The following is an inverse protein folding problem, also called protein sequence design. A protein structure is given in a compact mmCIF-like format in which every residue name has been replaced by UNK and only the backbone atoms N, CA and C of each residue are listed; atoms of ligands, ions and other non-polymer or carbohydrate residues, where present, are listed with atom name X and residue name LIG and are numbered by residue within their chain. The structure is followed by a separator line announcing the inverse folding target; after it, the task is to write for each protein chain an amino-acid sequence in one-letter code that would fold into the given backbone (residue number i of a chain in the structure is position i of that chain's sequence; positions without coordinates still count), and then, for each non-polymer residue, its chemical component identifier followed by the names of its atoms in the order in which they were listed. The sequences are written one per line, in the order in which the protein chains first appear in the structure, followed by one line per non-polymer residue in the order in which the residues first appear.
data_IF_345874255752
#
_entry.id   IF_345874255752
#
_cell.length_a   1.000
_cell.length_b   1.000
_cell.length_c   1.000
_cell.angle_alpha   90.00
_cell.angle_beta   90.00
_cell.angle_gamma   90.00
#
_symmetry.space_group_name_H-M   'P 1'
#
loop_
_entity.id
_entity.type
_entity.pdbx_description
1 polymer ?
#
# COMPACT_ATOMS: atom_id res chain seq x y z
N UNK A 1 -23.14 4.12 12.09
CA UNK A 1 -23.69 2.99 11.43
C UNK A 1 -25.25 2.86 11.06
N UNK A 2 -25.30 2.37 9.91
CA UNK A 2 -27.23 1.80 10.21
C UNK A 2 -27.45 0.86 10.99
N UNK A 3 -28.93 1.10 11.90
CA UNK A 3 -29.39 0.17 12.50
C UNK A 3 -30.65 -0.17 12.44
N UNK A 4 -30.95 -1.26 12.52
CA UNK A 4 -32.34 -1.97 12.36
C UNK A 4 -32.95 -2.57 13.70
N UNK A 5 -33.88 -2.89 13.95
CA UNK A 5 -34.78 -3.19 15.05
C UNK A 5 -35.92 -4.08 14.55
N UNK A 6 -35.88 -5.29 14.25
CA UNK A 6 -36.57 -6.19 13.18
C UNK A 6 -37.31 -5.92 12.28
N UNK A 7 -36.46 -5.29 11.48
CA UNK A 7 -36.33 -4.67 9.83
C UNK A 7 -37.35 -2.89 9.96
N UNK A 8 -36.91 -2.58 11.13
CA UNK A 8 -37.45 -1.11 11.22
C UNK A 8 -36.64 -0.15 11.64
N UNK A 9 -35.65 0.89 10.87
CA UNK A 9 -34.81 1.64 11.39
C UNK A 9 -33.91 2.02 10.04
N UNK A 10 -32.90 2.59 10.04
CA UNK A 10 -31.94 3.05 8.45
C UNK A 10 -30.79 1.81 8.03
N UNK A 11 -31.00 2.15 6.72
CA UNK A 11 -30.08 1.42 5.67
C UNK A 11 -29.86 2.14 5.03
N UNK A 12 -28.39 1.89 4.44
CA UNK A 12 -27.63 1.44 3.26
C UNK A 12 -28.17 1.38 1.99
N UNK A 13 -28.64 2.10 1.00
CA UNK A 13 -28.37 1.21 -0.56
C UNK A 13 -28.37 1.82 -1.85
N UNK A 14 -27.44 1.02 -2.26
CA UNK A 14 -26.75 1.14 -3.76
C UNK A 14 -25.33 1.65 -3.15
N UNK A 15 -24.59 1.25 -4.27
CA UNK A 15 -22.93 1.49 -4.52
C UNK A 15 -22.68 2.21 -5.82
N UNK A 16 -22.42 3.55 -5.34
CA UNK A 16 -21.57 4.17 -7.05
C UNK A 16 -19.82 4.74 -6.25
N UNK A 17 -19.46 4.92 -7.79
CA UNK A 17 -18.06 5.23 -7.27
C UNK A 17 -17.14 4.89 -6.75
N UNK A 18 -16.91 3.71 -6.61
CA UNK A 18 -16.13 2.59 -5.18
C UNK A 18 -14.56 3.45 -5.93
N UNK A 19 -13.64 3.64 -4.68
CA UNK A 19 -12.62 3.43 -4.64
C UNK A 19 -11.82 2.40 -3.68
N UNK A 20 -11.25 1.22 -4.23
CA UNK A 20 -10.75 0.37 -3.55
C UNK A 20 -9.18 0.32 -3.43
N UNK A 21 -8.94 0.48 -2.51
CA UNK A 21 -7.26 0.52 -1.75
C UNK A 21 -6.41 -0.13 -1.20
N UNK A 22 -5.55 -0.65 -0.35
CA UNK A 22 -4.86 -1.29 0.33
C UNK A 22 -4.60 -0.27 1.44
N UNK A 23 -4.77 -0.30 2.88
CA UNK A 23 -4.38 -0.07 3.87
C UNK A 23 -4.94 -1.18 5.20
N UNK A 24 -4.62 -0.10 6.00
CA UNK A 24 -4.46 -0.99 8.24
C UNK A 24 -5.99 -0.04 8.29
N UNK A 25 -6.71 -0.91 8.74
CA UNK A 25 -8.06 -0.32 9.41
C UNK A 25 -7.71 -0.23 10.92
N UNK A 26 -8.50 1.19 11.06
CA UNK A 26 -8.50 2.16 12.40
C UNK A 26 -9.32 1.33 13.35
N UNK A 27 -10.26 0.30 12.96
CA UNK A 27 -10.75 -0.48 13.83
C UNK A 27 -10.28 -1.62 14.29
N UNK A 28 -9.48 -2.42 13.62
CA UNK A 28 -8.85 -3.89 13.67
C UNK A 28 -7.84 -3.88 13.69
N UNK A 29 -6.93 -3.06 13.52
CA UNK A 29 -5.31 -2.81 13.20
C UNK A 29 -5.16 -3.96 12.01
N UNK A 30 -5.87 -4.65 11.00
CA UNK A 30 -5.23 -5.26 9.95
C UNK A 30 -4.68 -4.42 8.66
N UNK A 31 -4.25 -5.03 7.89
CA UNK A 31 -4.05 -4.93 6.65
C UNK A 31 -4.89 -5.22 5.87
N UNK A 32 -5.74 -4.53 5.30
CA UNK A 32 -6.84 -4.77 4.44
C UNK A 32 -7.16 -3.89 3.58
N UNK A 33 -8.25 -4.80 2.29
CA UNK A 33 -8.88 -3.99 1.43
C UNK A 33 -9.79 -2.93 2.31
N UNK A 34 -9.71 -1.79 2.04
CA UNK A 34 -10.48 -0.81 2.02
C UNK A 34 -11.12 -0.66 0.88
N UNK A 35 -12.55 0.34 0.93
CA UNK A 35 -13.24 0.66 0.12
C UNK A 35 -13.71 2.50 0.34
N UNK A 36 -14.12 3.43 -0.17
CA UNK A 36 -14.80 4.51 -0.53
C UNK A 36 -15.81 4.24 -1.52
N UNK A 37 -17.22 4.76 -0.95
CA UNK A 37 -18.10 5.03 -1.83
C UNK A 37 -19.71 5.77 -1.40
N UNK A 38 -20.09 6.16 -2.83
CA UNK A 38 -21.40 6.41 -2.64
C UNK A 38 -22.51 5.59 -1.79
N UNK A 39 -23.36 6.18 -1.16
CA UNK A 39 -24.55 5.07 -1.06
C UNK A 39 -25.72 6.41 -0.79
N UNK A 40 -26.96 5.78 -1.06
CA UNK A 40 -28.49 6.20 -0.36
C UNK A 40 -28.32 5.84 0.93
N UNK A 41 -29.11 6.15 1.63
CA UNK A 41 -29.12 6.11 2.85
C UNK A 41 -30.74 6.68 3.43
N UNK A 42 -31.74 5.44 3.88
CA UNK A 42 -32.79 5.39 3.96
C UNK A 42 -33.51 5.12 5.31
N UNK A 43 -34.55 5.25 5.44
CA UNK A 43 -35.14 4.67 6.97
C UNK A 43 -36.76 3.55 6.15
N UNK A 44 -35.52 1.97 6.81
CA UNK A 44 -36.55 1.16 6.34
C UNK A 44 -37.63 0.37 7.20
N UNK A 45 -38.44 -0.20 6.53
CA UNK A 45 -39.53 -0.72 7.16
C UNK A 45 -39.63 -2.36 6.60
N UNK A 46 -39.69 -3.54 7.56
CA UNK A 46 -39.04 -4.55 7.00
C UNK A 46 -38.41 -5.18 6.11
N UNK A 47 -36.84 -4.16 6.34
CA UNK A 47 -35.75 -4.15 5.33
C UNK A 47 -36.02 -3.04 4.13
N UNK A 48 -37.11 -3.05 3.51
CA UNK A 48 -37.76 -2.32 2.67
C UNK A 48 -37.38 -0.58 2.53
N UNK A 49 -36.66 0.14 1.79
CA UNK A 49 -36.09 1.31 1.72
C UNK A 49 -37.42 2.14 1.47
N UNK A 50 -38.27 2.75 2.60
CA UNK A 50 -39.50 3.68 2.43
C UNK A 50 -39.41 5.08 2.59
N UNK A 51 -38.37 5.51 3.00
CA UNK A 51 -38.06 7.02 3.26
C UNK A 51 -36.81 7.07 2.86
N UNK A 52 -36.34 8.13 1.72
CA UNK A 52 -34.92 8.57 1.66
C UNK A 52 -34.52 9.89 2.57
N UNK A 53 -33.51 9.52 3.10
CA UNK A 53 -32.75 10.26 4.17
C UNK A 53 -31.63 10.83 3.69
N UNK A 54 -31.07 11.00 2.71
CA UNK A 54 -30.09 11.28 1.61
C UNK A 54 -28.97 10.54 1.40
N UNK A 55 -28.49 11.06 0.93
CA UNK A 55 -26.87 10.85 0.52
C UNK A 55 -25.85 10.14 1.07
N UNK A 56 -25.07 9.74 1.34
CA UNK A 56 -23.63 9.98 2.16
C UNK A 56 -22.53 8.87 1.40
N UNK A 57 -21.64 9.97 1.89
CA UNK A 57 -20.32 9.04 1.37
C UNK A 57 -19.51 7.97 2.45
N UNK A 58 -19.31 6.77 2.18
CA UNK A 58 -18.90 5.56 3.04
C UNK A 58 -17.39 6.30 2.89
N UNK A 59 -16.33 6.21 3.65
CA UNK A 59 -14.67 6.04 3.85
C UNK A 59 -14.47 5.18 4.52
N UNK A 60 -13.15 4.91 3.75
CA UNK A 60 -12.95 3.29 4.40
C UNK A 60 -13.52 2.02 5.02
N UNK A 61 -14.63 1.28 4.14
CA UNK A 61 -14.84 0.12 4.46
C UNK A 61 -14.17 -0.61 4.45
N UNK A 62 -13.68 -1.73 5.67
CA UNK A 62 -12.78 -2.71 5.94
C UNK A 62 -13.36 -3.95 5.24
N UNK A 63 -13.13 -4.36 4.82
CA UNK A 63 -13.45 -5.52 4.17
C UNK A 63 -13.29 -7.13 5.00
N UNK A 64 -13.23 -6.60 6.32
CA UNK A 64 -12.90 -7.73 7.19
C UNK A 64 -14.22 -7.28 8.26
N UNK A 65 -13.72 -5.99 9.10
CA UNK A 65 -14.51 -6.00 9.74
C UNK A 65 -15.97 -5.13 9.91
N UNK A 66 -16.04 -4.57 8.68
CA UNK A 66 -16.91 -3.97 7.79
C UNK A 66 -17.29 -2.04 8.82
N UNK A 67 -16.22 -2.43 9.33
CA UNK A 67 -16.24 -0.69 10.30
C UNK A 67 -16.10 0.32 9.09
N UNK A 68 -16.33 1.73 9.10
CA UNK A 68 -16.36 2.22 8.22
C UNK A 68 -16.26 4.07 8.26
N UNK A 69 -15.92 4.62 8.48
CA UNK A 69 -16.21 6.55 8.24
C UNK A 69 -17.56 6.78 7.42
N UNK A 70 -18.41 7.74 7.78
CA UNK A 70 -19.40 8.22 6.82
C UNK A 70 -20.06 9.91 7.04
N UNK A 71 -19.77 10.40 6.00
CA UNK A 71 -20.43 11.94 5.95
C UNK A 71 -21.21 12.06 5.08
N UNK A 72 -22.43 12.90 5.24
CA UNK A 72 -23.10 13.94 3.92
C UNK A 72 -22.83 13.62 2.91
N UNK A 73 -22.88 13.16 1.95
CA UNK A 73 -22.86 13.23 0.56
C UNK A 73 -22.37 14.58 0.25
N UNK A 74 -23.26 15.71 -0.28
CA UNK A 74 -23.16 17.27 -0.34
C UNK A 74 -21.77 17.58 0.60
N UNK A 75 -21.55 17.77 1.70
CA UNK A 75 -20.49 17.78 2.77
C UNK A 75 -19.08 17.62 2.13
N UNK A 76 -18.91 16.25 2.12
CA UNK A 76 -17.70 15.28 0.64
C UNK A 76 -17.60 16.04 -0.77
N UNK A 77 -18.50 16.05 -1.12
CA UNK A 77 -18.16 16.94 -2.76
C UNK A 77 -17.70 18.64 -2.57
N UNK A 78 -18.36 19.19 -1.51
CA UNK A 78 -17.61 20.61 -1.03
C UNK A 78 -16.49 20.46 -0.46
N UNK A 79 -15.98 19.74 0.50
CA UNK A 79 -14.97 19.51 0.95
C UNK A 79 -13.72 19.05 -0.34
N UNK A 80 -14.15 18.20 -1.04
CA UNK A 80 -13.19 18.23 -2.67
C UNK A 80 -13.39 19.45 -3.85
N UNK A 81 -14.45 20.10 -3.51
CA UNK A 81 -14.26 21.36 -4.64
C UNK A 81 -13.52 21.69 -3.78
N UNK A 82 -13.22 22.70 -2.64
CA UNK A 82 -12.69 23.04 -2.04
C UNK A 82 -11.14 23.19 -2.19
N UNK A 83 -10.50 21.48 -1.53
CA UNK A 83 -9.67 21.04 -1.92
C UNK A 83 -9.11 21.28 -3.25
N UNK A 84 -9.78 20.79 -4.18
CA UNK A 84 -9.27 20.56 -5.73
C UNK A 84 -8.94 21.60 -6.22
N UNK A 85 -9.81 22.93 -6.10
CA UNK A 85 -9.51 24.51 -6.53
C UNK A 85 -7.97 25.10 -5.59
N UNK A 86 -7.86 24.81 -4.76
CA UNK A 86 -7.23 25.03 -3.80
C UNK A 86 -5.82 24.96 -4.17
N UNK A 87 -5.55 23.13 -4.45
CA UNK A 87 -4.48 22.55 -4.87
C UNK A 87 -4.22 22.82 -6.51
N UNK A 88 -5.34 23.21 -6.85
CA UNK A 88 -5.24 24.00 -8.40
C UNK A 88 -4.49 25.39 -8.34
N UNK A 89 -4.74 25.91 -7.38
CA UNK A 89 -4.16 27.64 -7.42
C UNK A 89 -3.39 27.17 -7.02
N UNK A 90 -2.35 26.27 -6.03
CA UNK A 90 -1.24 26.30 -5.58
C UNK A 90 0.08 25.92 -6.47
N UNK A 91 -0.48 25.06 -7.45
CA UNK A 91 0.21 24.10 -8.39
C UNK A 91 0.44 25.64 -9.66
N UNK A 92 -0.82 26.39 -9.94
CA UNK A 92 -0.55 27.40 -10.80
C UNK A 92 0.34 28.75 -10.17
N UNK A 93 0.69 28.60 -9.23
CA UNK A 93 1.02 29.85 -8.16
C UNK A 93 3.03 29.15 -8.85
N UNK A 94 3.03 27.87 -8.62
CA UNK A 94 4.51 27.04 -8.01
C UNK A 94 4.52 26.28 -9.48
N UNK A 95 4.09 26.20 -10.37
CA UNK A 95 4.41 24.91 -11.59
C UNK A 95 5.95 24.59 -11.76
N UNK A 96 7.01 25.08 -11.52
CA UNK A 96 8.06 24.38 -11.76
C UNK A 96 8.48 23.41 -10.04
N UNK A 97 7.76 23.65 -9.10
CA UNK A 97 7.71 22.56 -7.65
C UNK A 97 6.80 21.28 -7.70
N UNK A 98 7.66 20.13 -7.81
CA UNK A 98 6.85 19.14 -8.13
C UNK A 98 6.09 18.69 -7.29
N UNK A 99 6.50 19.42 -5.77
CA UNK A 99 5.46 18.87 -4.61
C UNK A 99 4.09 19.17 -4.86
N UNK A 100 4.10 20.43 -5.47
CA UNK A 100 2.58 21.15 -5.58
C UNK A 100 1.89 19.83 -6.28
N UNK A 101 2.41 19.56 -7.58
CA UNK A 101 1.77 18.74 -8.28
C UNK A 101 1.56 17.41 -8.17
N UNK A 102 2.47 16.75 -6.89
CA UNK A 102 2.63 15.64 -6.31
C UNK A 102 1.41 15.71 -5.23
N UNK A 103 1.30 17.01 -4.22
CA UNK A 103 0.01 17.29 -3.40
C UNK A 103 -0.90 17.14 -3.91
N UNK A 104 -1.55 17.79 -5.39
CA UNK A 104 -2.57 17.95 -5.55
C UNK A 104 -2.80 16.64 -5.87
N UNK A 105 -1.98 15.73 -6.93
CA UNK A 105 -2.20 14.04 -7.05
C UNK A 105 -2.91 13.08 -6.09
N UNK A 106 -2.41 13.39 -4.97
CA UNK A 106 -2.97 13.38 -3.52
C UNK A 106 -4.31 12.92 -3.41
N UNK A 107 -4.23 14.69 -3.64
CA UNK A 107 -5.87 14.90 -3.29
C UNK A 107 -6.85 14.61 -4.29
N UNK A 108 -6.59 14.49 -5.56
CA UNK A 108 -7.22 13.94 -6.64
C UNK A 108 -7.27 12.25 -6.36
N UNK A 109 -6.68 11.73 -6.45
CA UNK A 109 -6.80 10.37 -5.67
C UNK A 109 -7.50 9.85 -4.78
N UNK A 110 -7.14 10.95 -3.62
CA UNK A 110 -8.36 10.41 -2.20
C UNK A 110 -9.72 10.95 -2.87
N UNK A 111 -9.96 11.88 -3.81
CA UNK A 111 -11.39 12.32 -4.32
C UNK A 111 -11.99 11.35 -5.22
N UNK A 112 -11.17 10.34 -5.42
CA UNK A 112 -11.47 9.07 -6.62
C UNK A 112 -11.70 10.08 -8.23
N UNK A 113 -10.99 10.75 -8.73
CA UNK A 113 -10.63 12.02 -9.40
C UNK A 113 -9.45 11.27 -10.29
N UNK A 114 -9.82 10.27 -10.57
CA UNK A 114 -8.39 9.65 -10.86
C UNK A 114 -8.27 9.52 -12.61
N UNK A 115 -9.09 9.95 -13.77
CA UNK A 115 -8.86 9.90 -14.70
C UNK A 115 -7.87 11.76 -14.76
N UNK A 116 -8.09 12.58 -14.02
CA UNK A 116 -7.25 13.92 -13.79
C UNK A 116 -5.75 13.45 -13.21
N UNK A 117 -5.88 12.30 -12.08
CA UNK A 117 -5.15 12.28 -11.64
C UNK A 117 -3.74 11.79 -12.50
N UNK A 118 -4.55 10.59 -13.37
CA UNK A 118 -3.16 10.01 -14.48
C UNK A 118 -3.43 11.26 -15.47
N UNK A 119 -3.43 11.96 -15.81
CA UNK A 119 -3.18 13.19 -16.73
C UNK A 119 -2.17 14.16 -15.93
N UNK A 120 -2.62 14.54 -14.64
CA UNK A 120 -1.62 15.26 -13.85
C UNK A 120 -0.16 14.35 -13.60
N UNK A 121 -0.29 13.15 -13.18
CA UNK A 121 1.02 12.62 -13.03
C UNK A 121 1.88 12.78 -14.60
N UNK A 122 0.87 11.78 -15.24
CA UNK A 122 2.13 12.26 -17.01
C UNK A 122 2.61 13.20 -16.90
N UNK A 123 1.78 14.57 -16.68
CA UNK A 123 2.51 15.62 -16.75
C UNK A 123 3.20 15.89 -15.99
N UNK A 124 3.50 15.72 -14.68
CA UNK A 124 4.56 16.03 -13.99
C UNK A 124 5.56 14.74 -13.80
N UNK A 125 5.82 13.91 -14.30
CA UNK A 125 6.65 13.24 -14.80
C UNK A 125 7.57 13.47 -16.60
N UNK A 126 6.83 13.82 -16.99
CA UNK A 126 7.48 14.90 -18.24
C UNK A 126 8.00 15.89 -17.54
N UNK A 127 7.41 17.06 -17.21
CA UNK A 127 8.00 18.09 -16.82
C UNK A 127 9.39 17.98 -15.75
N UNK A 128 9.34 16.85 -15.01
CA UNK A 128 10.11 16.53 -14.03
C UNK A 128 11.08 15.27 -14.35
N UNK A 129 11.44 15.26 -15.58
CA UNK A 129 11.94 13.97 -16.58
C UNK A 129 13.55 14.00 -15.88
N UNK A 130 14.01 14.51 -15.47
CA UNK A 130 15.41 14.76 -15.01
C UNK A 130 15.57 14.34 -13.04
N UNK A 131 14.88 15.13 -12.55
CA UNK A 131 14.23 14.85 -10.74
C UNK A 131 13.86 13.54 -10.62
N UNK A 132 15.21 12.79 -9.62
CA UNK A 132 15.51 11.65 -8.96
C UNK A 132 14.10 11.44 -8.49
N UNK A 133 13.34 12.20 -7.00
CA UNK A 133 12.66 12.15 -6.27
C UNK A 133 11.32 12.30 -7.12
N UNK A 134 10.65 12.81 -7.59
CA UNK A 134 9.40 12.81 -8.51
C UNK A 134 9.39 11.83 -9.54
N UNK A 135 10.62 11.17 -9.84
CA UNK A 135 9.93 10.43 -10.67
C UNK A 135 9.75 8.92 -9.92
N UNK A 136 10.82 8.58 -9.02
CA UNK A 136 9.86 7.60 -7.96
C UNK A 136 8.78 8.06 -7.45
N UNK A 137 8.61 9.17 -6.95
CA UNK A 137 7.12 9.61 -6.06
C UNK A 137 5.43 8.90 -6.90
N UNK A 138 5.92 9.66 -8.78
CA UNK A 138 4.98 9.20 -9.63
C UNK A 138 5.08 7.90 -9.88
N UNK A 139 6.35 7.26 -9.44
CA UNK A 139 6.80 5.79 -10.26
C UNK A 139 5.66 4.88 -8.79
N UNK A 140 6.14 5.42 -7.62
CA UNK A 140 5.34 4.41 -6.96
C UNK A 140 3.92 5.12 -6.42
N UNK A 141 3.40 6.16 -7.24
CA UNK A 141 2.06 6.59 -7.33
C UNK A 141 1.30 5.56 -8.69
N UNK A 142 1.81 5.20 -9.70
CA UNK A 142 1.05 4.42 -10.91
C UNK A 142 1.06 3.14 -10.00
N UNK A 143 2.53 2.22 -9.56
CA UNK A 143 2.22 1.08 -8.84
C UNK A 143 1.06 1.33 -8.25
N UNK A 144 0.63 1.99 -7.11
CA UNK A 144 -0.29 1.66 -6.16
C UNK A 144 -1.95 1.70 -7.06
N UNK A 145 -2.01 2.45 -8.19
CA UNK A 145 -2.93 2.38 -8.89
C UNK A 145 -3.13 1.29 -9.71
N UNK A 146 -1.89 0.56 -9.70
CA UNK A 146 -2.00 -0.94 -10.71
C UNK A 146 -1.48 -0.54 -12.17
N UNK A 147 -0.88 0.61 -12.67
CA UNK A 147 -0.59 1.26 -13.92
C UNK A 147 0.64 0.37 -13.71
N UNK A 148 1.59 -1.07 -13.41
CA UNK A 148 2.62 -1.49 -13.66
C UNK A 148 3.77 -0.91 -14.78
N UNK A 149 3.65 -0.82 -16.21
CA UNK A 149 4.04 -0.17 -17.21
C UNK A 149 4.63 0.80 -16.94
N UNK A 150 3.61 2.13 -16.45
CA UNK A 150 4.01 3.23 -16.40
C UNK A 150 4.96 3.50 -15.05
N UNK A 151 4.49 2.73 -14.17
CA UNK A 151 5.59 2.76 -12.94
C UNK A 151 6.95 2.15 -13.19
N UNK A 152 6.95 1.37 -13.89
CA UNK A 152 8.25 1.15 -14.60
C UNK A 152 8.99 1.75 -15.24
N UNK A 153 8.39 2.44 -15.94
CA UNK A 153 8.99 3.41 -17.17
C UNK A 153 9.26 4.40 -15.92
N UNK A 154 8.89 5.29 -15.11
CA UNK A 154 9.17 6.33 -14.51
C UNK A 154 10.52 5.53 -13.37
N UNK A 155 10.51 4.52 -12.74
CA UNK A 155 11.22 3.73 -12.28
C UNK A 155 12.92 3.88 -13.03
N UNK A 156 12.74 3.38 -14.29
CA UNK A 156 13.76 2.75 -14.84
C UNK A 156 14.73 4.68 -15.31
N UNK A 157 13.72 5.37 -15.58
CA UNK A 157 14.42 6.74 -15.69
C UNK A 157 15.12 7.04 -14.69
N UNK A 158 14.42 7.05 -13.24
CA UNK A 158 15.00 7.62 -11.71
C UNK A 158 16.47 6.30 -11.86
N UNK A 159 16.68 5.11 -12.06
CA UNK A 159 17.56 4.75 -12.31
C UNK A 159 18.64 4.67 -12.90
N UNK A 160 17.93 5.50 -14.04
CA UNK A 160 19.44 5.60 -15.10
C UNK A 160 19.86 7.17 -14.40
N UNK A 161 19.16 7.88 -13.70
CA UNK A 161 19.48 9.46 -13.33
C UNK A 161 20.45 8.93 -12.07
N UNK A 162 19.94 7.91 -11.24
CA UNK A 162 21.37 7.45 -10.09
C UNK A 162 21.23 5.98 -9.62
N UNK A 163 21.73 5.20 -10.38
CA UNK A 163 21.61 3.74 -10.46
C UNK A 163 22.67 3.20 -9.18
N UNK A 164 23.38 4.31 -8.34
CA UNK A 164 23.59 3.84 -6.90
C UNK A 164 23.07 4.23 -5.75
N UNK A 165 22.21 5.16 -6.30
CA UNK A 165 20.83 5.68 -5.27
C UNK A 165 20.63 4.29 -4.43
N UNK A 166 20.22 4.40 -3.19
CA UNK A 166 19.22 3.51 -2.02
C UNK A 166 18.26 2.77 -2.77
N UNK A 167 17.64 4.05 -3.45
CA UNK A 167 16.27 3.84 -3.99
C UNK A 167 16.21 2.93 -5.16
N UNK A 168 16.98 3.31 -6.03
CA UNK A 168 16.96 2.66 -7.12
C UNK A 168 17.94 1.14 -6.89
N UNK A 169 18.71 0.98 -5.63
CA UNK A 169 18.97 -0.48 -5.08
C UNK A 169 18.00 -0.97 -5.21
N UNK A 170 16.65 -0.37 -3.97
CA UNK A 170 15.69 -1.02 -3.84
C UNK A 170 14.82 -1.91 -4.89
N UNK A 171 14.78 -0.42 -5.99
CA UNK A 171 14.08 -0.90 -7.23
C UNK A 171 14.75 -2.58 -7.89
N UNK A 172 15.50 -1.98 -8.27
CA UNK A 172 16.07 -3.15 -8.90
C UNK A 172 16.79 -4.64 -8.04
N UNK A 173 16.37 -4.31 -7.16
CA UNK A 173 16.39 -5.65 -6.04
C UNK A 173 15.12 -6.46 -6.37
N UNK A 174 13.65 -5.42 -6.12
CA UNK A 174 12.38 -6.23 -6.08
C UNK A 174 12.03 -6.32 -7.41
N UNK A 175 12.32 -5.62 -8.56
CA UNK A 175 12.11 -6.15 -9.65
C UNK A 175 12.95 -7.64 -9.93
N UNK A 176 14.45 -7.62 -9.69
CA UNK A 176 14.59 -8.51 -9.88
C UNK A 176 14.28 -10.19 -8.87
N UNK A 177 13.46 -9.88 -7.81
CA UNK A 177 12.49 -10.89 -7.09
C UNK A 177 11.27 -11.08 -7.88
N UNK A 178 10.95 -10.12 -8.23
CA UNK A 178 9.46 -10.59 -8.98
C UNK A 178 9.65 -11.15 -10.39
N UNK A 179 11.09 -10.89 -11.29
CA UNK A 179 11.76 -11.45 -12.05
C UNK A 179 11.93 -13.29 -11.63
N UNK A 180 11.73 -13.46 -10.18
CA UNK A 180 12.22 -14.63 -9.60
C UNK A 180 13.66 -15.00 -9.48
N UNK A 181 14.28 -13.93 -9.55
CA UNK A 181 15.40 -13.90 -9.47
C UNK A 181 16.64 -13.78 -8.43
N UNK A 182 16.03 -14.35 -6.55
CA UNK A 182 16.52 -13.72 -5.60
C UNK A 182 18.19 -13.58 -5.16
N UNK A 183 19.20 -13.93 -6.30
CA UNK A 183 20.38 -14.40 -6.11
C UNK A 183 21.13 -12.58 -6.59
N UNK A 184 20.39 -12.39 -7.70
CA UNK A 184 20.05 -10.95 -8.14
C UNK A 184 20.04 -9.97 -7.63
N UNK A 185 18.63 -10.22 -6.98
CA UNK A 185 18.01 -9.43 -5.71
C UNK A 185 18.58 -8.66 -4.65
N UNK A 186 19.44 -10.16 -4.06
CA UNK A 186 20.55 -9.81 -2.70
C UNK A 186 21.34 -9.22 -3.41
N UNK A 187 22.30 -9.08 -4.41
CA UNK A 187 23.34 -8.26 -4.55
C UNK A 187 23.20 -6.80 -4.64
N UNK A 188 21.92 -6.70 -5.39
CA UNK A 188 21.05 -5.31 -4.82
C UNK A 188 20.92 -4.55 -3.72
N UNK A 189 20.24 -5.71 -2.72
CA UNK A 189 19.90 -5.30 -1.03
C UNK A 189 21.27 -5.39 -0.41
N UNK A 190 22.38 -5.66 -0.97
CA UNK A 190 23.51 -5.64 -0.12
C UNK A 190 24.03 -4.60 0.93
N UNK A 191 24.43 -3.23 -0.21
CA UNK A 191 24.09 -2.01 0.46
C UNK A 191 23.54 -1.33 1.44
N UNK A 192 22.00 -1.75 0.88
CA UNK A 192 20.80 -1.56 2.07
C UNK A 192 21.13 -2.06 2.84
N UNK A 193 21.58 -3.54 3.28
CA UNK A 193 21.67 -3.94 4.32
C UNK A 193 22.74 -3.91 5.57
N UNK A 194 23.55 -2.47 5.07
CA UNK A 194 24.84 -2.18 5.78
C UNK A 194 24.37 -0.34 6.14
N UNK A 195 22.97 -0.01 5.81
CA UNK A 195 22.73 0.90 6.06
C UNK A 195 21.69 0.91 6.66
N UNK A 196 21.77 1.27 8.24
CA UNK A 196 20.47 1.62 9.18
C UNK A 196 19.65 2.30 8.54
N UNK A 197 19.95 3.36 8.06
CA UNK A 197 18.34 4.62 7.19
C UNK A 197 17.76 4.08 6.38
N UNK A 198 18.98 2.90 5.55
CA UNK A 198 18.07 2.14 4.28
C UNK A 198 17.56 1.09 4.93
N UNK A 199 17.61 0.32 5.89
CA UNK A 199 17.52 -1.15 6.23
C UNK A 199 16.29 -1.49 6.58
N UNK A 200 15.62 -2.00 5.26
CA UNK A 200 13.60 -2.44 5.34
C UNK A 200 14.05 -4.15 5.87
N UNK A 201 13.29 -4.33 6.71
CA UNK A 201 13.16 -5.80 7.32
C UNK A 201 12.44 -6.21 6.14
N UNK A 202 11.15 -5.92 5.42
CA UNK A 202 10.26 -6.67 4.42
C UNK A 202 10.82 -7.07 3.47
N UNK A 203 11.93 -6.19 3.08
CA UNK A 203 12.82 -6.34 1.40
C UNK A 203 13.65 -7.74 2.17
N UNK A 204 14.33 -8.12 2.77
CA UNK A 204 14.74 -9.34 3.27
C UNK A 204 14.06 -10.46 3.75
N UNK A 205 12.83 -10.04 4.13
CA UNK A 205 11.80 -11.09 4.47
C UNK A 205 11.12 -11.76 2.60
N UNK A 206 10.98 -10.83 1.99
CA UNK A 206 10.81 -11.16 0.61
C UNK A 206 12.01 -11.73 -0.15
N UNK A 207 13.23 -11.31 0.02
CA UNK A 207 13.83 -12.12 -0.18
C UNK A 207 14.55 -13.92 0.26
N UNK A 208 13.84 -13.86 1.87
CA UNK A 208 14.04 -15.07 2.12
C UNK A 208 12.86 -16.15 1.24
N UNK A 209 11.82 -15.52 0.93
CA UNK A 209 10.70 -15.82 0.95
C UNK A 209 10.68 -16.34 -0.63
N UNK A 210 11.24 -15.61 -1.49
CA UNK A 210 11.90 -16.11 -3.00
C UNK A 210 13.01 -17.09 -3.15
N UNK A 211 13.76 -17.24 -2.32
CA UNK A 211 14.92 -18.58 -1.61
C UNK A 211 13.80 -19.66 -1.81
N UNK A 212 12.79 -19.58 -0.41
CA UNK A 212 12.17 -20.43 -0.31
C UNK A 212 11.06 -21.23 -1.85
N UNK A 213 11.01 -20.06 -2.44
CA UNK A 213 9.95 -20.68 -3.44
C UNK A 213 11.11 -21.08 -4.44
N UNK A 214 12.26 -20.80 -4.72
CA UNK A 214 13.65 -21.48 -5.49
C UNK A 214 14.13 -22.79 -4.74
N UNK A 215 13.12 -23.16 -3.87
CA UNK A 215 14.04 -23.81 -2.99
C UNK A 215 15.03 -24.39 -2.64
N UNK A 216 15.91 -23.08 -2.13
CA UNK A 216 17.58 -22.70 -1.75
C UNK A 216 17.00 -22.02 -0.91
N UNK A 217 16.58 -23.64 0.59
CA UNK A 217 16.05 -23.23 1.55
C UNK A 217 17.60 -22.82 2.76
N UNK A 218 18.68 -23.04 2.27
CA UNK A 218 19.85 -22.62 3.07
C UNK A 218 19.83 -21.21 3.03
N UNK A 219 19.76 -20.71 1.82
CA UNK A 219 20.03 -19.00 2.18
C UNK A 219 18.55 -18.25 2.34
N UNK A 220 17.48 -19.20 2.52
CA UNK A 220 16.16 -18.51 3.49
C UNK A 220 16.56 -18.42 4.43
N UNK A 221 17.19 -19.61 5.18
CA UNK A 221 17.46 -19.66 6.39
C UNK A 221 18.70 -18.70 6.86
N UNK A 222 19.39 -18.04 6.49
CA UNK A 222 20.51 -17.24 6.10
C UNK A 222 19.76 -15.90 6.60
N UNK A 223 18.65 -15.74 5.22
CA UNK A 223 17.76 -14.48 5.71
C UNK A 223 17.24 -14.37 6.87
N UNK A 224 16.33 -15.60 7.63
CA UNK A 224 15.58 -15.55 8.60
C UNK A 224 16.30 -15.37 9.88
N UNK A 225 17.95 -15.79 9.59
CA UNK A 225 18.52 -15.85 11.26
C UNK A 225 19.28 -14.15 11.29
N UNK A 226 19.17 -13.65 9.86
CA UNK A 226 19.76 -12.16 10.03
C UNK A 226 18.54 -11.00 10.65
N UNK A 227 17.69 -11.80 10.00
CA UNK A 227 16.06 -10.89 10.53
C UNK A 227 16.24 -11.49 12.07
N UNK A 228 15.90 -12.25 12.71
CA UNK A 228 16.08 -12.18 13.92
C UNK A 228 17.05 -11.99 14.88
N UNK A 229 18.13 -11.94 14.55
CA UNK A 229 19.33 -11.19 14.94
C UNK A 229 19.05 -9.59 15.26
N UNK A 230 18.45 -9.19 14.12
CA UNK A 230 18.45 -7.22 13.95
C UNK A 230 16.98 -7.16 14.86
N UNK A 231 16.26 -7.85 14.73
CA UNK A 231 14.55 -7.34 15.26
C UNK A 231 14.40 -9.09 15.32
N UNK A 232 14.64 -9.70 17.39
CA UNK A 232 14.17 -10.70 17.77
C UNK A 232 12.27 -10.64 17.91
N UNK A 233 11.57 -9.14 17.34
CA UNK A 233 10.20 -9.69 17.60
C UNK A 233 9.63 -10.96 16.61
N UNK A 234 10.32 -10.78 15.23
CA UNK A 234 9.78 -12.04 14.21
C UNK A 234 9.82 -13.30 15.07
N UNK A 235 10.39 -13.42 15.80
CA UNK A 235 10.36 -14.44 16.71
C UNK A 235 8.89 -14.71 17.21
N UNK A 236 8.35 -13.67 17.95
CA UNK A 236 6.82 -14.43 17.84
C UNK A 236 5.98 -13.83 17.13
N UNK A 237 5.94 -13.84 15.42
CA UNK A 237 5.08 -13.34 14.48
C UNK A 237 4.69 -15.23 14.04
N UNK A 238 3.73 -15.13 13.97
CA UNK A 238 2.74 -16.28 13.66
C UNK A 238 3.60 -16.61 12.16
N UNK A 239 3.48 -16.27 11.09
CA UNK A 239 3.78 -16.79 9.76
C UNK A 239 5.06 -16.38 9.73
N UNK A 240 5.68 -15.48 9.84
CA UNK A 240 7.19 -15.68 9.69
C UNK A 240 7.86 -16.85 10.66
N UNK A 241 7.41 -17.75 11.79
CA UNK A 241 7.19 -18.91 12.44
C UNK A 241 7.19 -20.05 11.55
N UNK A 242 5.90 -20.15 10.78
CA UNK A 242 5.68 -20.90 9.44
C UNK A 242 6.90 -21.01 8.96
N UNK A 243 7.17 -19.74 8.42
CA UNK A 243 8.36 -19.73 6.88
C UNK A 243 9.73 -20.16 7.21
N UNK A 244 10.09 -20.10 8.56
CA UNK A 244 11.07 -20.24 9.09
C UNK A 244 11.47 -22.05 8.86
N UNK A 245 10.01 -22.56 10.24
CA UNK A 245 9.71 -23.93 9.90
C UNK A 245 10.16 -25.02 8.64
N UNK A 246 9.31 -24.18 7.92
CA UNK A 246 9.18 -25.23 6.40
C UNK A 246 10.76 -24.96 5.49
N UNK A 247 11.85 -24.27 6.14
CA UNK A 247 13.02 -24.32 5.53
C UNK A 247 13.70 -25.08 6.31
N UNK A 248 13.70 -24.95 7.71
CA UNK A 248 13.87 -26.50 8.78
C UNK A 248 13.50 -27.51 8.42
N UNK A 249 12.54 -27.42 8.21
CA UNK A 249 12.21 -29.07 7.69
C UNK A 249 12.54 -29.63 6.30
N UNK A 250 12.37 -28.70 5.33
CA UNK A 250 13.11 -29.09 3.87
C UNK A 250 14.80 -29.90 3.90
N UNK A 251 15.56 -28.70 4.98
CA UNK A 251 16.90 -29.22 5.29
C UNK A 251 17.26 -30.10 6.38
N UNK A 252 16.09 -30.74 6.88
CA UNK A 252 16.09 -31.62 7.64
C UNK A 252 17.07 -31.18 8.97
N UNK A 253 16.97 -30.15 9.51
CA UNK A 253 17.19 -29.48 10.58
C UNK A 253 17.16 -30.28 11.82
N UNK A 254 17.87 -30.50 12.46
CA UNK A 254 17.64 -31.07 13.66
C UNK A 254 17.47 -30.18 15.14
N UNK A 255 18.09 -28.83 14.73
CA UNK A 255 17.59 -27.80 15.62
C UNK A 255 16.89 -26.49 14.93
N UNK A 256 16.08 -25.82 15.50
CA UNK A 256 15.53 -24.58 15.15
C UNK A 256 16.43 -23.29 15.63
N UNK A 257 16.23 -22.58 14.54
CA UNK A 257 16.94 -20.59 14.40
C UNK A 257 15.58 -19.83 15.76
N UNK A 258 14.43 -20.55 15.69
CA UNK A 258 13.38 -19.89 16.08
C UNK A 258 13.39 -19.91 17.73
N UNK A 259 13.47 -18.58 18.55
CA UNK A 259 13.36 -18.82 20.04
C UNK A 259 12.38 -19.41 21.01
N UNK A 260 12.25 -20.21 21.93
CA UNK A 260 11.45 -21.34 22.30
C UNK A 260 10.04 -20.35 22.72
N UNK A 261 8.83 -20.53 22.51
CA UNK A 261 7.86 -19.93 23.00
C UNK A 261 7.90 -20.30 24.60
N UNK A 262 7.74 -18.79 24.78
CA UNK A 262 8.25 -18.44 26.70
C UNK A 262 6.97 -19.26 27.30
N UNK A 263 6.72 -20.43 28.59
CA UNK A 263 5.77 -20.82 29.24
C UNK A 263 4.49 -20.22 29.51
N UNK A 264 4.66 -18.58 29.14
CA UNK A 264 3.39 -17.66 29.46
C UNK A 264 3.09 -16.53 28.00
N UNK A 265 3.13 -17.12 26.78
CA UNK A 265 2.16 -16.64 25.52
C UNK A 265 1.19 -17.41 25.17
#
# INVERSE_FOLDING_TARGET
MPTTINGIGTQYYGRKNPRVYGGICDSCQRHVTLTDYETGYFFVVLFIPVIPLGKKQIIGECSVCRRHRVMPLKEWERIREENLESGLANLAENMDDPSKALELLQSMTVFNQLDEAMELAAATAKQHANDFDTLVDIGSWYERQGHTKLSDQCFDQAIQLDPQHPTSKRIQGVDALQSGNPNEAAKFFEPLRKSADFYDPSLFYMLAGAYQAKEMHEEAIMEFKDLLTRIPEFGKDKEFRKAVKKSEKAMGSPTSILPKKGIFG
#
